data_IF_087965540986
#
_entry.id   IF_087965540986
#
_cell.length_a   1.000
_cell.length_b   1.000
_cell.length_c   1.000
_cell.angle_alpha   90.00
_cell.angle_beta   90.00
_cell.angle_gamma   90.00
#
_symmetry.space_group_name_H-M   'P 1'
#
loop_
_entity.id
_entity.type
_entity.pdbx_description
1 polymer ?
#
# COMPACT_ATOMS: atom_id res chain seq x y z
N UNK A 1 -20.43 -16.09 13.74
CA UNK A 1 -21.34 -16.55 13.03
C UNK A 1 -22.54 -16.03 13.05
N UNK A 2 -23.06 -16.24 13.98
CA UNK A 2 -24.91 -15.86 13.91
C UNK A 2 -25.08 -14.13 13.71
N UNK A 3 -24.22 -13.23 14.76
CA UNK A 3 -23.89 -12.02 14.19
C UNK A 3 -23.58 -11.40 13.25
N UNK A 4 -22.93 -12.17 12.84
CA UNK A 4 -22.40 -11.64 11.04
C UNK A 4 -23.41 -11.70 10.25
N UNK A 5 -23.78 -13.39 9.97
CA UNK A 5 -25.05 -13.21 9.04
C UNK A 5 -26.55 -12.14 9.44
N UNK A 6 -26.79 -12.08 11.03
CA UNK A 6 -27.49 -11.14 11.42
C UNK A 6 -26.97 -9.37 10.81
N UNK A 7 -26.23 -9.15 10.69
CA UNK A 7 -25.36 -8.09 10.31
C UNK A 7 -25.52 -7.65 9.05
N UNK A 8 -25.35 -9.12 7.91
CA UNK A 8 -25.62 -9.28 6.64
C UNK A 8 -27.01 -9.35 6.07
N UNK A 9 -28.32 -9.58 6.84
CA UNK A 9 -29.38 -9.15 6.55
C UNK A 9 -29.60 -8.13 6.83
N UNK A 10 -29.15 -7.25 7.94
CA UNK A 10 -29.83 -6.12 8.57
C UNK A 10 -29.31 -5.13 7.49
N UNK A 11 -27.99 -4.85 6.65
CA UNK A 11 -27.25 -3.99 5.87
C UNK A 11 -28.47 -4.59 4.55
N UNK A 12 -28.77 -5.72 4.32
CA UNK A 12 -29.35 -6.69 2.71
C UNK A 12 -30.96 -5.52 3.08
N UNK A 13 -31.75 -5.26 4.35
CA UNK A 13 -32.70 -5.14 3.97
C UNK A 13 -33.22 -3.42 4.09
N UNK A 14 -31.97 -2.46 4.91
CA UNK A 14 -31.28 -1.20 4.48
C UNK A 14 -31.11 -0.95 3.38
N UNK A 15 -30.23 -1.70 2.46
CA UNK A 15 -30.36 -0.53 1.48
C UNK A 15 -31.63 -1.05 0.46
N UNK A 16 -32.12 -2.64 0.60
CA UNK A 16 -33.20 -2.62 -0.50
C UNK A 16 -34.41 -1.22 0.08
N UNK A 17 -34.42 -0.91 1.42
CA UNK A 17 -35.28 0.42 1.44
C UNK A 17 -35.16 1.46 0.87
N UNK A 18 -34.03 1.87 0.75
CA UNK A 18 -33.07 3.02 0.40
C UNK A 18 -33.04 2.93 -1.12
N UNK A 19 -33.12 1.63 -1.59
CA UNK A 19 -32.52 1.90 -2.99
C UNK A 19 -33.76 0.85 -4.32
N UNK A 20 -34.50 0.11 -3.46
CA UNK A 20 -35.29 -0.16 -4.23
C UNK A 20 -34.46 -1.84 -4.74
N UNK A 21 -35.69 -2.51 -5.97
CA UNK A 21 -35.17 -4.00 -6.20
C UNK A 21 -33.92 -4.03 -7.26
N UNK A 22 -33.53 -2.65 -7.60
CA UNK A 22 -32.05 -2.68 -8.07
C UNK A 22 -30.88 -3.02 -7.40
N UNK A 23 -30.85 -3.01 -6.25
CA UNK A 23 -29.48 -3.18 -5.29
C UNK A 23 -29.13 -4.76 -5.48
N UNK A 24 -27.70 -4.97 -6.03
CA UNK A 24 -26.95 -6.23 -5.61
C UNK A 24 -26.89 -6.57 -4.23
N UNK A 25 -27.12 -7.50 -3.11
CA UNK A 25 -27.06 -7.46 -2.61
C UNK A 25 -25.77 -7.95 -1.58
N UNK A 26 -25.52 -7.88 -0.68
CA UNK A 26 -23.87 -8.33 0.03
C UNK A 26 -24.15 -9.22 0.66
N UNK A 27 -23.15 -10.65 0.87
CA UNK A 27 -22.95 -11.56 1.14
C UNK A 27 -21.76 -11.66 2.08
N UNK A 28 -21.37 -13.00 2.61
CA UNK A 28 -20.20 -13.24 3.23
C UNK A 28 -18.72 -12.93 2.24
N UNK A 29 -19.05 -13.10 1.24
CA UNK A 29 -18.05 -12.66 0.25
C UNK A 29 -17.81 -11.31 0.10
N UNK A 30 -18.66 -10.48 0.30
CA UNK A 30 -18.44 -9.04 0.15
C UNK A 30 -17.68 -8.26 0.75
N UNK A 31 -17.54 -9.07 2.04
CA UNK A 31 -16.88 -8.69 3.10
C UNK A 31 -15.43 -9.39 3.50
N UNK A 32 -15.52 -10.71 3.30
CA UNK A 32 -14.21 -11.68 3.43
C UNK A 32 -13.24 -11.95 2.57
N UNK A 33 -14.06 -11.77 1.13
CA UNK A 33 -13.03 -11.76 -0.17
C UNK A 33 -12.41 -13.21 0.34
N UNK A 34 -12.98 -14.65 0.40
CA UNK A 34 -12.17 -15.33 0.47
C UNK A 34 -11.87 -16.01 1.89
N UNK A 35 -11.36 -14.88 2.40
CA UNK A 35 -10.80 -14.78 4.00
C UNK A 35 -11.53 -15.54 5.31
N UNK A 36 -11.07 -15.98 6.45
CA UNK A 36 -12.08 -16.28 7.74
C UNK A 36 -11.96 -14.83 8.32
N UNK A 37 -11.35 -14.16 8.31
CA UNK A 37 -10.96 -13.04 8.77
C UNK A 37 -10.37 -12.08 8.24
N UNK A 38 -11.30 -11.07 7.41
CA UNK A 38 -11.17 -9.92 6.88
C UNK A 38 -10.16 -9.21 7.54
N UNK A 39 -8.84 -9.19 7.07
CA UNK A 39 -7.81 -7.82 7.68
C UNK A 39 -7.29 -6.95 6.35
N UNK A 40 -6.83 -6.08 5.99
CA UNK A 40 -6.09 -5.79 4.84
C UNK A 40 -4.68 -5.65 5.15
N UNK A 41 -4.13 -5.96 3.52
CA UNK A 41 -2.67 -5.82 3.34
C UNK A 41 -1.48 -5.55 4.30
N UNK A 42 -2.19 -4.41 4.16
CA UNK A 42 -1.34 -3.36 4.96
C UNK A 42 -1.37 -3.38 6.65
N UNK A 43 -2.48 -3.89 7.05
CA UNK A 43 -2.14 -4.57 8.47
C UNK A 43 -1.67 -5.63 9.11
N UNK A 44 -1.61 -6.77 7.90
CA UNK A 44 -0.99 -7.80 8.09
C UNK A 44 0.60 -7.60 7.94
N UNK A 45 1.15 -6.60 7.26
CA UNK A 45 2.41 -6.18 6.67
C UNK A 45 2.60 -5.39 8.25
N UNK A 46 1.56 -4.77 8.84
CA UNK A 46 2.35 -3.83 9.94
C UNK A 46 2.81 -4.63 11.03
N UNK A 47 1.54 -5.86 11.74
CA UNK A 47 1.34 -6.89 12.89
C UNK A 47 2.75 -7.48 12.63
N UNK A 48 3.50 -7.80 11.06
CA UNK A 48 4.08 -8.35 11.03
C UNK A 48 5.84 -7.90 11.59
N UNK A 49 5.70 -6.84 10.95
CA UNK A 49 6.73 -5.72 11.22
C UNK A 49 6.92 -5.91 13.00
N UNK A 50 5.68 -5.29 13.68
CA UNK A 50 5.65 -5.74 14.78
C UNK A 50 6.40 -6.54 16.01
N UNK A 51 6.06 -7.63 15.33
CA UNK A 51 6.42 -9.28 16.05
C UNK A 51 7.89 -9.63 15.27
N UNK A 52 8.38 -9.14 13.82
CA UNK A 52 9.46 -10.39 13.44
C UNK A 52 10.42 -9.20 13.40
N UNK A 53 10.24 -7.61 13.22
CA UNK A 53 10.52 -6.72 12.20
C UNK A 53 10.61 -7.15 10.81
N UNK A 54 11.47 -6.19 10.18
CA UNK A 54 11.66 -5.82 8.64
C UNK A 54 10.98 -6.97 7.64
N UNK A 55 12.32 -7.89 8.07
CA UNK A 55 12.46 -9.12 7.12
C UNK A 55 11.59 -9.86 7.66
N UNK A 56 10.92 -10.01 8.58
CA UNK A 56 9.52 -11.22 8.54
C UNK A 56 8.42 -10.14 7.86
N UNK A 57 8.70 -9.00 7.69
CA UNK A 57 7.23 -8.09 7.04
C UNK A 57 7.60 -8.04 5.55
N UNK A 58 8.94 -7.91 4.97
CA UNK A 58 8.43 -8.01 3.92
C UNK A 58 8.45 -9.81 3.55
N UNK A 59 8.97 -10.49 3.86
CA UNK A 59 8.26 -12.22 4.00
C UNK A 59 7.52 -12.52 3.59
N UNK A 60 6.06 -11.71 4.76
CA UNK A 60 4.95 -11.77 4.48
C UNK A 60 4.16 -11.69 3.54
N UNK A 61 4.82 -10.41 2.82
CA UNK A 61 4.33 -9.52 1.71
C UNK A 61 4.65 -10.80 0.43
N UNK A 62 5.66 -11.24 -0.06
CA UNK A 62 6.07 -12.26 -1.07
C UNK A 62 5.34 -13.31 -0.68
N UNK A 63 5.00 -14.07 0.62
CA UNK A 63 4.24 -14.70 0.94
C UNK A 63 2.94 -15.07 0.26
N UNK A 64 2.01 -13.31 1.01
CA UNK A 64 0.71 -13.54 0.72
C UNK A 64 0.93 -13.21 -0.77
N UNK A 65 1.30 -12.16 -1.83
CA UNK A 65 1.72 -12.35 -2.68
C UNK A 65 1.52 -13.35 -3.97
N UNK A 66 2.39 -14.69 -3.38
CA UNK A 66 2.48 -15.62 -3.93
C UNK A 66 1.10 -16.68 -3.62
N UNK A 67 0.50 -16.31 -2.69
CA UNK A 67 -0.62 -17.07 -2.42
C UNK A 67 -2.25 -16.89 -3.04
N UNK A 68 -2.11 -14.89 -2.84
CA UNK A 68 -3.59 -14.13 -3.38
C UNK A 68 -2.94 -13.04 -4.45
N UNK A 69 -2.12 -13.51 -5.08
CA UNK A 69 -2.07 -12.43 -6.31
C UNK A 69 -3.06 -13.22 -7.76
N UNK A 70 -3.87 -12.10 -7.78
CA UNK A 70 -4.95 -12.45 -9.13
C UNK A 70 -6.15 -12.83 -8.20
N UNK A 71 -6.06 -13.00 -7.51
CA UNK A 71 -7.74 -12.96 -6.38
C UNK A 71 -8.17 -11.84 -6.02
N UNK A 72 -9.31 -11.32 -5.46
CA UNK A 72 -9.58 -10.27 -5.01
C UNK A 72 -9.45 -10.35 -3.54
N UNK A 73 -8.83 -10.83 -3.05
CA UNK A 73 -8.47 -11.28 -1.05
C UNK A 73 -7.74 -9.55 -1.00
N UNK A 74 -6.72 -9.71 -1.78
CA UNK A 74 -5.56 -8.42 -1.46
C UNK A 74 -5.41 -7.48 -2.36
N UNK A 75 -4.92 -6.00 -2.40
CA UNK A 75 -4.14 -5.71 -3.44
C UNK A 75 -2.95 -5.44 -3.21
N UNK A 76 -2.28 -5.82 -4.75
CA UNK A 76 -1.15 -6.03 -4.94
C UNK A 76 -0.63 -5.06 -5.76
N UNK A 77 -1.66 -4.00 -5.88
CA UNK A 77 -1.27 -2.82 -7.27
C UNK A 77 0.10 -1.93 -6.81
N UNK A 78 0.60 -1.48 -7.44
CA UNK A 78 2.00 0.09 -7.62
C UNK A 78 1.78 0.63 -6.01
N UNK A 79 0.25 0.96 -5.88
CA UNK A 79 0.37 2.17 -4.52
C UNK A 79 -0.13 0.83 -3.21
N UNK A 80 -0.14 -0.42 -2.93
CA UNK A 80 -0.24 -1.05 -1.84
C UNK A 80 0.93 -1.04 -0.45
N UNK A 81 2.17 -1.05 -1.12
CA UNK A 81 3.77 -0.68 -0.49
C UNK A 81 3.71 1.02 -0.39
N UNK A 82 3.30 1.77 -1.07
CA UNK A 82 3.79 2.95 -0.75
C UNK A 82 2.45 3.47 0.62
N UNK A 83 1.19 3.11 0.22
CA UNK A 83 0.32 3.51 1.39
C UNK A 83 1.02 2.98 3.02
N UNK A 84 1.75 1.52 3.21
CA UNK A 84 2.27 0.82 4.05
C UNK A 84 3.39 2.21 4.32
N UNK A 85 4.87 2.34 3.26
CA UNK A 85 5.55 3.19 3.43
C UNK A 85 5.06 4.65 3.82
N UNK A 86 4.22 4.92 3.57
CA UNK A 86 3.63 6.61 3.87
C UNK A 86 3.18 6.61 5.50
N UNK A 87 1.97 5.15 5.75
CA UNK A 87 2.33 4.92 7.34
C UNK A 87 3.63 4.99 8.17
N UNK A 88 4.11 3.89 7.99
CA UNK A 88 5.44 3.86 8.55
C UNK A 88 6.13 5.26 8.48
N UNK A 89 6.38 5.91 7.89
CA UNK A 89 7.13 7.65 7.63
C UNK A 89 5.94 8.39 8.46
N UNK A 90 4.79 8.34 8.94
CA UNK A 90 4.01 9.49 9.71
C UNK A 90 4.41 8.78 11.20
N UNK A 91 4.85 7.55 11.11
CA UNK A 91 4.99 6.96 12.60
C UNK A 91 6.89 7.38 12.89
N UNK A 92 7.33 8.10 12.20
CA UNK A 92 8.87 8.00 12.40
C UNK A 92 9.70 7.03 11.83
N UNK A 93 8.87 6.13 11.57
CA UNK A 93 10.31 4.63 10.75
C UNK A 93 10.50 4.74 9.17
N UNK A 94 11.47 5.81 8.91
CA UNK A 94 11.95 5.81 7.73
C UNK A 94 12.66 4.54 6.81
N UNK A 95 13.11 3.86 8.27
CA UNK A 95 13.68 2.68 7.87
C UNK A 95 12.87 1.79 6.86
N UNK A 96 12.27 1.34 7.68
CA UNK A 96 11.32 -0.03 7.33
C UNK A 96 9.98 0.88 6.08
N UNK A 97 9.75 2.46 5.94
CA UNK A 97 9.40 2.75 4.85
C UNK A 97 10.45 2.56 3.61
N UNK A 98 11.11 3.13 3.77
CA UNK A 98 12.66 2.56 2.70
C UNK A 98 12.54 1.19 2.09
N UNK A 99 12.23 0.27 2.91
CA UNK A 99 12.55 -1.14 2.68
C UNK A 99 11.43 -1.83 1.91
N UNK A 100 10.30 -1.22 2.26
CA UNK A 100 8.64 -1.29 1.32
C UNK A 100 8.58 -0.37 0.18
N UNK A 101 9.40 0.49 0.14
CA UNK A 101 9.40 1.22 -1.27
C UNK A 101 10.11 0.63 -2.26
N UNK A 102 11.56 -0.22 -1.73
CA UNK A 102 12.40 -1.33 -2.58
C UNK A 102 11.58 -2.36 -3.16
N UNK A 103 11.15 -2.69 -2.06
CA UNK A 103 10.34 -3.89 -2.35
C UNK A 103 9.16 -3.47 -3.54
N UNK A 104 8.40 -2.05 -3.46
CA UNK A 104 7.66 -2.08 -4.57
C UNK A 104 8.24 -1.84 -5.72
N UNK A 105 9.55 -1.62 -6.00
CA UNK A 105 10.55 -0.84 -7.34
C UNK A 105 10.96 -2.09 -7.93
N UNK A 106 11.37 -3.46 -7.13
CA UNK A 106 11.28 -4.70 -7.27
C UNK A 106 10.17 -5.43 -8.20
N UNK A 107 8.57 -4.96 -8.15
CA UNK A 107 7.55 -5.23 -8.98
C UNK A 107 7.11 -4.51 -9.73
N UNK A 108 7.48 -3.05 -9.66
CA UNK A 108 7.18 -1.68 -10.01
C UNK A 108 8.38 -1.01 -10.40
N UNK A 109 9.55 -1.69 -11.24
CA UNK A 109 10.56 -0.95 -11.50
C UNK A 109 10.22 0.89 -12.37
N UNK A 110 9.52 1.63 -12.62
CA UNK A 110 9.05 2.43 -13.70
C UNK A 110 8.19 3.08 -13.08
N UNK A 111 7.94 3.05 -11.46
CA UNK A 111 6.83 3.50 -10.82
C UNK A 111 7.50 4.83 -10.54
N UNK A 112 7.13 5.90 -10.86
CA UNK A 112 8.00 7.01 -10.64
C UNK A 112 7.34 7.37 -9.25
N UNK A 113 5.89 7.59 -9.22
CA UNK A 113 5.24 7.90 -7.52
C UNK A 113 6.33 7.06 -6.45
N UNK A 114 7.10 5.45 -6.45
CA UNK A 114 7.77 5.12 -5.96
C UNK A 114 9.17 5.63 -5.48
N UNK A 115 9.36 5.86 -6.75
CA UNK A 115 10.65 6.46 -6.61
C UNK A 115 10.66 7.94 -5.73
N UNK A 116 9.98 8.79 -6.04
CA UNK A 116 10.15 10.19 -5.57
C UNK A 116 9.39 10.04 -4.18
N UNK A 117 8.54 9.11 -3.76
CA UNK A 117 8.16 8.81 -1.91
C UNK A 117 9.52 7.95 -1.69
N UNK A 118 10.21 7.24 -2.08
CA UNK A 118 11.59 7.18 -1.65
C UNK A 118 12.76 7.85 -1.88
N UNK A 119 12.89 8.64 -2.46
CA UNK A 119 13.49 9.94 -2.41
C UNK A 119 13.54 10.38 -1.28
N UNK A 120 11.79 10.62 -0.91
CA UNK A 120 11.87 11.86 0.21
C UNK A 120 12.36 11.29 0.91
N UNK A 121 11.71 10.12 1.59
CA UNK A 121 11.95 8.98 2.78
C UNK A 121 14.08 8.60 2.89
N UNK A 122 14.31 8.83 1.78
CA UNK A 122 15.65 8.62 1.74
C UNK A 122 16.56 10.10 2.34
N UNK A 123 16.16 11.31 1.98
CA UNK A 123 16.25 12.70 2.09
C UNK A 123 15.99 12.57 3.95
N UNK A 124 15.13 12.16 3.75
CA UNK A 124 14.90 12.52 5.98
C UNK A 124 16.11 11.67 6.63
N UNK A 125 16.37 10.53 5.96
CA UNK A 125 17.67 9.88 6.84
C UNK A 125 19.21 10.35 6.51
N UNK A 126 19.03 11.30 5.16
CA UNK A 126 20.34 12.05 5.08
C UNK A 126 21.19 11.46 4.10
N UNK A 127 20.48 10.02 3.00
CA UNK A 127 21.23 9.94 1.80
C UNK A 127 20.69 10.77 0.94
N UNK A 128 21.21 12.00 0.94
CA UNK A 128 21.04 12.89 0.01
C UNK A 128 21.63 12.68 -1.57
N UNK A 129 22.43 11.91 -1.36
CA UNK A 129 22.85 11.31 -3.05
C UNK A 129 21.96 10.32 -3.66
N UNK A 130 21.77 9.42 -3.21
CA UNK A 130 20.80 8.75 -3.17
C UNK A 130 18.98 8.98 -3.67
N UNK A 131 18.83 10.06 -2.88
CA UNK A 131 17.72 10.49 -2.68
C UNK A 131 17.14 11.81 -4.64
N UNK A 132 18.47 12.38 -4.33
CA UNK A 132 18.57 12.88 -6.07
C UNK A 132 18.33 11.97 -6.63
N UNK A 133 19.55 10.97 -7.13
CA UNK A 133 19.13 10.02 -7.97
C UNK A 133 18.31 9.55 -8.17
N UNK A 134 17.23 8.80 -7.35
CA UNK A 134 15.37 8.77 -7.39
C UNK A 134 14.87 9.70 -7.88
N UNK A 135 15.13 10.52 -8.17
CA UNK A 135 14.36 11.79 -8.69
C UNK A 135 14.22 11.95 -9.92
N UNK A 136 15.55 12.30 -10.31
CA UNK A 136 16.32 12.14 -11.87
C UNK A 136 16.00 10.58 -12.63
N UNK A 137 15.88 9.46 -11.71
CA UNK A 137 15.58 8.43 -12.43
C UNK A 137 14.04 8.39 -12.65
N UNK A 138 13.22 9.09 -11.59
CA UNK A 138 11.80 9.49 -11.79
C UNK A 138 11.13 10.32 -13.39
N UNK A 139 12.18 11.13 -13.04
CA UNK A 139 12.32 12.83 -14.04
C UNK A 139 12.86 11.87 -15.93
N UNK A 140 13.35 11.20 -15.55
CA UNK A 140 14.15 9.84 -16.47
C UNK A 140 12.82 8.83 -17.49
N UNK A 141 12.15 8.61 -16.67
CA UNK A 141 10.72 8.20 -16.53
C UNK A 141 9.61 8.80 -17.52
N UNK A 142 9.62 9.72 -16.19
CA UNK A 142 8.54 10.83 -17.07
C UNK A 142 8.91 12.05 -16.71
N UNK A 143 9.79 12.61 -17.49
CA UNK A 143 10.22 14.14 -17.91
C UNK A 143 9.16 15.26 -17.12
N UNK A 144 7.70 14.75 -17.11
CA UNK A 144 6.29 16.01 -17.18
C UNK A 144 6.04 15.48 -15.47
N UNK A 145 6.19 14.55 -14.94
CA UNK A 145 6.34 14.26 -13.44
C UNK A 145 6.66 15.69 -12.51
N UNK A 146 5.25 16.39 -12.16
CA UNK A 146 5.38 17.66 -11.59
C UNK A 146 5.94 17.15 -10.58
N UNK A 147 5.46 16.44 -9.53
CA UNK A 147 6.16 15.89 -8.06
C UNK A 147 7.02 15.52 -8.32
N UNK A 148 8.10 15.17 -8.97
CA UNK A 148 9.46 14.75 -9.01
C UNK A 148 10.30 16.29 -9.08
N UNK A 149 9.38 16.70 -10.10
CA UNK A 149 10.35 18.16 -10.64
C UNK A 149 10.31 19.18 -9.29
N UNK A 150 9.23 18.79 -8.59
CA UNK A 150 8.88 20.09 -7.47
C UNK A 150 9.79 19.53 -6.12
N UNK A 151 9.98 18.34 -5.83
CA UNK A 151 10.43 17.37 -4.69
C UNK A 151 12.22 17.91 -5.23
N UNK A 152 12.92 17.54 -6.12
CA UNK A 152 14.04 17.83 -6.56
C UNK A 152 14.20 19.48 -5.97
N UNK A 153 13.46 20.29 -6.84
CA UNK A 153 13.65 22.01 -6.71
C UNK A 153 13.66 22.15 -5.16
N UNK A 154 12.57 21.36 -4.38
CA UNK A 154 12.43 21.95 -2.19
C UNK A 154 13.59 21.22 -1.83
N UNK A 155 13.99 19.86 -2.12
CA UNK A 155 15.02 19.33 -1.31
C UNK A 155 16.53 19.74 -1.98
N UNK A 156 16.59 19.83 -3.16
CA UNK A 156 18.13 20.43 -3.63
C UNK A 156 18.44 21.58 -4.46
N UNK A 157 17.23 22.32 -4.67
CA UNK A 157 17.43 23.63 -5.49
C UNK A 157 18.11 24.70 -4.58
N UNK A 158 18.29 24.43 -3.18
CA UNK A 158 18.90 26.12 -2.66
C UNK A 158 20.18 25.86 -3.08
#
# INVERSE_FOLDING_TARGET
TRSMMRLTDDINAALRAEGGDGIVPVDCVTCHHGVTVPRTLQTLLLESLDSGGIDAALERYRQLREEYHGRSTYDFGERSLCDVANTLSRGDDEYAAIEFLRLNLSWFPESTATLAQLAGSLHRIGALDEARMRLEEALRLDPDDRYAKRQLQELFGG
#
